data_IF_489044936732
#
_entry.id   IF_489044936732
#
_cell.length_a   1.000
_cell.length_b   1.000
_cell.length_c   1.000
_cell.angle_alpha   90.00
_cell.angle_beta   90.00
_cell.angle_gamma   90.00
#
_symmetry.space_group_name_H-M   'P 1'
#
loop_
_entity.id
_entity.type
_entity.pdbx_description
1 polymer ?
#
# COMPACT_ATOMS: atom_id res chain seq x y z
N UNK A 1 28.16 -15.47 41.53
CA UNK A 1 27.48 -16.46 40.15
C UNK A 1 26.14 -16.44 40.47
N UNK A 2 25.46 -16.06 42.12
CA UNK A 2 23.62 -16.16 41.66
C UNK A 2 23.49 -14.34 41.43
N UNK A 3 24.15 -13.52 41.61
CA UNK A 3 23.69 -11.89 41.67
C UNK A 3 24.25 -11.80 40.11
N UNK A 4 24.75 -12.17 39.46
CA UNK A 4 25.14 -11.96 37.57
C UNK A 4 23.54 -12.30 37.24
N UNK A 5 23.48 -13.40 37.23
CA UNK A 5 22.21 -14.43 37.01
C UNK A 5 20.62 -13.70 37.01
N UNK A 6 20.94 -12.74 38.07
CA UNK A 6 19.73 -11.60 38.85
C UNK A 6 19.57 -10.93 37.59
N UNK A 7 20.96 -10.37 37.81
CA UNK A 7 20.94 -9.07 36.58
C UNK A 7 20.67 -9.31 35.47
N UNK A 8 21.21 -10.49 34.79
CA UNK A 8 20.89 -10.70 33.44
C UNK A 8 19.44 -10.73 33.45
N UNK A 9 18.72 -11.42 34.15
CA UNK A 9 17.04 -11.77 34.40
C UNK A 9 16.20 -10.31 34.67
N UNK A 10 17.05 -9.39 34.79
CA UNK A 10 15.97 -7.97 34.72
C UNK A 10 16.68 -7.41 33.58
N UNK A 11 17.52 -7.41 32.99
CA UNK A 11 17.97 -6.95 31.97
C UNK A 11 17.01 -7.64 30.59
N UNK A 12 16.90 -8.84 30.62
CA UNK A 12 16.07 -9.41 29.86
C UNK A 12 14.52 -9.13 30.27
N UNK A 13 13.95 -9.27 31.09
CA UNK A 13 12.81 -8.61 31.92
C UNK A 13 12.38 -7.37 31.31
N UNK A 14 13.03 -5.93 30.71
CA UNK A 14 13.26 -5.29 30.41
C UNK A 14 13.10 -5.37 28.93
N UNK A 15 13.78 -6.25 28.55
CA UNK A 15 13.38 -6.51 26.85
C UNK A 15 11.74 -7.01 26.22
N UNK A 16 11.91 -7.52 27.54
CA UNK A 16 10.39 -7.58 27.02
C UNK A 16 9.36 -6.58 27.11
N UNK A 17 8.79 -6.80 25.53
CA UNK A 17 7.74 -5.65 25.33
C UNK A 17 7.85 -4.10 25.28
N UNK A 18 9.03 -3.83 24.73
CA UNK A 18 8.64 -2.66 23.82
C UNK A 18 7.90 -3.27 23.14
N UNK A 19 6.50 -2.58 22.87
CA UNK A 19 5.53 -2.21 21.35
C UNK A 19 6.67 -1.73 20.76
N UNK A 20 7.55 -2.06 19.76
CA UNK A 20 8.54 -1.50 18.53
C UNK A 20 6.95 -0.81 17.56
N UNK A 21 7.51 0.74 17.27
CA UNK A 21 6.31 1.32 16.84
C UNK A 21 6.85 1.16 15.03
N UNK A 22 7.27 -0.45 15.22
CA UNK A 22 7.02 -1.01 13.27
C UNK A 22 6.04 -0.70 12.87
N UNK A 23 5.46 -0.13 11.57
CA UNK A 23 4.73 -0.40 10.55
C UNK A 23 4.58 -1.78 11.25
N UNK A 24 2.76 -2.34 11.40
CA UNK A 24 2.16 -3.21 11.84
C UNK A 24 1.24 -3.46 11.10
N UNK A 25 1.01 -4.89 10.02
CA UNK A 25 -0.43 -5.51 9.86
C UNK A 25 -1.02 -5.49 10.58
N UNK A 26 -2.45 -5.62 11.24
CA UNK A 26 -3.14 -5.43 11.93
C UNK A 26 -4.81 -6.39 11.20
N UNK A 27 -5.03 -7.58 12.22
CA UNK A 27 -6.27 -8.04 11.85
C UNK A 27 -7.20 -7.73 12.86
N UNK A 28 -8.22 -6.92 11.88
CA UNK A 28 -9.44 -6.52 12.96
C UNK A 28 -10.59 -7.49 13.48
N UNK A 29 -11.61 -7.27 14.45
CA UNK A 29 -12.44 -8.10 14.36
C UNK A 29 -13.48 -8.71 13.44
N UNK A 30 -13.45 -7.82 12.08
CA UNK A 30 -14.23 -8.20 10.94
C UNK A 30 -13.16 -8.88 10.46
N UNK A 31 -11.69 -9.16 10.50
CA UNK A 31 -11.17 -9.66 9.57
C UNK A 31 -10.47 -8.97 8.54
N UNK A 32 -11.07 -7.98 8.25
CA UNK A 32 -10.02 -7.05 7.46
C UNK A 32 -8.09 -6.36 7.92
N UNK A 33 -8.00 -6.59 6.88
CA UNK A 33 -6.16 -6.55 7.04
C UNK A 33 -5.56 -4.92 6.59
N UNK A 34 -5.17 -4.45 8.02
CA UNK A 34 -5.06 -3.11 7.98
C UNK A 34 -3.62 -2.91 8.30
N UNK A 35 -2.93 -1.67 7.37
CA UNK A 35 -1.78 -1.59 7.64
C UNK A 35 -1.92 -0.33 8.40
N UNK A 36 -0.88 0.36 9.43
CA UNK A 36 -1.01 1.57 10.18
C UNK A 36 0.44 2.01 9.80
N UNK A 37 0.31 2.50 9.33
CA UNK A 37 1.15 4.06 8.70
C UNK A 37 1.54 4.98 10.03
N UNK A 38 1.03 5.16 10.94
CA UNK A 38 1.17 6.03 11.89
C UNK A 38 3.11 6.31 12.31
N UNK A 39 3.33 5.58 12.24
CA UNK A 39 5.09 5.62 12.53
C UNK A 39 6.06 6.44 11.54
N UNK A 40 5.30 6.60 10.58
CA UNK A 40 6.49 7.42 9.03
C UNK A 40 5.31 8.55 9.03
N UNK A 41 6.10 9.60 7.84
CA UNK A 41 5.20 10.30 7.47
C UNK A 41 4.04 10.16 6.69
N UNK A 42 3.05 10.56 7.09
CA UNK A 42 1.41 10.19 6.48
C UNK A 42 0.60 11.47 6.80
N UNK A 43 -0.48 11.18 5.75
CA UNK A 43 -1.74 12.15 6.01
C UNK A 43 -2.94 11.24 6.66
N UNK A 44 -3.65 12.51 7.66
CA UNK A 44 -5.37 11.75 7.49
C UNK A 44 -6.02 12.72 6.72
N UNK A 45 -6.27 13.07 6.00
CA UNK A 45 -6.57 13.52 4.85
C UNK A 45 -7.19 12.56 3.87
N UNK A 46 -8.29 12.07 3.83
CA UNK A 46 -8.27 11.26 2.95
C UNK A 46 -7.73 11.23 1.21
N UNK A 47 -7.16 9.80 0.50
CA UNK A 47 -6.78 10.06 -0.53
C UNK A 47 -7.84 10.29 -1.65
N UNK A 48 -7.32 10.38 -2.60
CA UNK A 48 -8.61 10.52 -4.11
C UNK A 48 -8.71 9.65 -4.67
N UNK A 49 -9.68 8.90 -4.96
CA UNK A 49 -10.46 7.52 -5.19
C UNK A 49 -9.86 7.87 -7.34
N UNK A 50 -9.80 9.32 -7.71
CA UNK A 50 -10.09 9.01 -9.19
C UNK A 50 -8.37 10.12 -9.36
N UNK A 51 -8.54 9.64 -10.93
CA UNK A 51 -7.29 10.43 -11.54
C UNK A 51 -8.17 11.39 -12.95
N UNK A 52 -7.24 12.29 -13.59
CA UNK A 52 -7.73 13.29 -15.13
C UNK A 52 -6.86 12.47 -16.03
N UNK A 53 -6.06 11.74 -15.40
CA UNK A 53 -4.72 11.42 -16.54
C UNK A 53 -5.46 10.45 -17.61
N UNK A 54 -4.99 10.33 -18.39
CA UNK A 54 -5.25 9.61 -19.86
C UNK A 54 -3.76 8.35 -20.44
N UNK A 55 -4.00 7.46 -21.36
CA UNK A 55 -3.07 7.14 -22.08
C UNK A 55 -1.97 8.28 -22.33
N UNK A 56 -2.77 9.73 -22.64
CA UNK A 56 -2.08 10.38 -24.00
C UNK A 56 -1.83 11.37 -22.50
N UNK A 57 -1.98 11.88 -21.78
CA UNK A 57 -1.92 12.81 -20.66
C UNK A 57 -2.03 12.68 -19.45
N UNK A 58 -0.95 13.28 -18.78
CA UNK A 58 0.00 13.64 -17.26
C UNK A 58 -1.69 13.69 -16.45
N UNK A 59 -2.00 13.27 -15.16
CA UNK A 59 -2.97 13.88 -14.26
C UNK A 59 -2.28 14.98 -13.91
N UNK A 60 -3.56 15.80 -13.41
CA UNK A 60 -2.88 17.13 -12.48
C UNK A 60 -2.48 16.60 -11.71
N UNK A 61 -1.19 17.49 -11.29
CA UNK A 61 -0.38 17.69 -10.44
C UNK A 61 -0.95 17.89 -8.78
N UNK A 62 -1.94 17.60 -8.14
CA UNK A 62 -2.64 18.48 -6.76
C UNK A 62 -3.04 16.95 -6.18
N UNK A 63 -3.14 17.47 -4.72
CA UNK A 63 -3.80 16.49 -3.45
C UNK A 63 -4.78 15.54 -3.92
N UNK A 64 -5.73 16.74 -4.70
CA UNK A 64 -7.20 16.04 -5.14
C UNK A 64 -6.86 15.00 -6.66
N UNK A 65 -6.32 14.27 -7.04
CA UNK A 65 -5.58 13.45 -7.79
C UNK A 65 -4.74 12.42 -7.69
N UNK A 66 -5.40 11.24 -7.54
CA UNK A 66 -4.63 10.03 -6.95
C UNK A 66 -3.13 9.66 -7.76
N UNK A 67 -3.22 10.06 -8.93
CA UNK A 67 -1.85 9.61 -9.72
C UNK A 67 -0.76 10.97 -9.42
N UNK A 68 -1.37 12.14 -8.90
CA UNK A 68 -0.48 12.92 -8.79
C UNK A 68 0.91 12.30 -8.05
N UNK A 69 1.92 13.13 -7.69
CA UNK A 69 3.44 13.17 -7.43
C UNK A 69 2.57 13.71 -5.54
N UNK A 70 2.07 14.84 -5.59
CA UNK A 70 1.71 15.37 -4.56
C UNK A 70 1.00 14.57 -3.84
N UNK A 71 -0.11 13.97 -4.16
CA UNK A 71 -1.01 12.97 -3.66
C UNK A 71 0.01 11.67 -3.04
N UNK A 72 1.02 11.30 -4.08
CA UNK A 72 1.86 10.22 -3.13
C UNK A 72 3.29 10.72 -2.45
N UNK A 73 3.26 11.68 -1.98
CA UNK A 73 3.98 12.67 -0.94
C UNK A 73 4.67 11.68 0.43
N UNK A 74 3.03 11.43 0.68
CA UNK A 74 2.79 10.58 1.51
C UNK A 74 1.65 9.57 2.08
N UNK A 75 1.94 8.51 2.94
CA UNK A 75 0.92 7.08 3.09
C UNK A 75 -0.49 7.87 3.52
N UNK A 76 -1.36 7.41 3.75
CA UNK A 76 -2.76 7.41 3.82
C UNK A 76 -2.32 7.13 5.76
N UNK A 77 -3.23 7.05 6.91
CA UNK A 77 -2.49 7.13 8.40
C UNK A 77 -2.95 5.28 8.33
N UNK A 78 -4.17 5.31 7.84
CA UNK A 78 -4.46 3.39 7.99
C UNK A 78 -5.32 3.34 7.15
N UNK A 79 -4.92 2.40 6.33
CA UNK A 79 -5.25 1.84 5.08
C UNK A 79 -5.36 0.19 4.89
N UNK A 80 -7.05 -0.17 5.23
CA UNK A 80 -7.06 -1.60 4.61
C UNK A 80 -6.31 -1.62 3.08
N UNK A 81 -6.31 -3.35 3.08
CA UNK A 81 -5.87 -4.08 2.17
C UNK A 81 -6.53 -5.00 1.70
N UNK A 82 -6.70 -4.95 0.52
CA UNK A 82 -7.45 -5.97 0.00
C UNK A 82 -6.80 -7.50 -0.04
N UNK A 83 -7.94 -8.77 0.45
CA UNK A 83 -7.29 -10.03 0.49
C UNK A 83 -6.77 -10.69 -0.90
N UNK A 84 -7.66 -10.12 -2.04
CA UNK A 84 -6.62 -10.86 -3.44
C UNK A 84 -6.88 -9.60 -4.59
N UNK A 85 -5.82 -9.96 -5.33
CA UNK A 85 -5.60 -9.08 -6.44
C UNK A 85 -6.61 -9.10 -7.14
N UNK A 86 -6.15 -8.63 -8.91
CA UNK A 86 -7.14 -8.48 -9.82
C UNK A 86 -7.48 -10.28 -10.15
N UNK A 87 -7.93 -11.06 -10.89
CA UNK A 87 -8.00 -12.16 -11.41
C UNK A 87 -7.04 -12.14 -12.53
N UNK A 88 -6.63 -11.42 -13.31
CA UNK A 88 -5.64 -10.98 -14.15
C UNK A 88 -5.01 -10.03 -14.43
N UNK A 89 -3.77 -9.71 -15.12
CA UNK A 89 -3.16 -8.54 -15.05
C UNK A 89 -3.88 -7.92 -15.75
N UNK A 90 -3.85 -6.22 -15.75
CA UNK A 90 -4.58 -5.06 -15.99
C UNK A 90 -3.71 -4.06 -16.57
N UNK A 91 -3.75 -3.36 -17.61
CA UNK A 91 -3.69 -1.68 -17.88
C UNK A 91 -3.51 -0.87 -16.57
N UNK A 92 -2.74 0.07 -17.12
CA UNK A 92 -2.68 1.18 -15.80
C UNK A 92 -4.94 1.55 -15.24
N UNK A 93 -4.91 1.94 -16.36
CA UNK A 93 -5.96 2.76 -16.46
C UNK A 93 -7.58 1.66 -16.15
N UNK A 94 -7.10 0.38 -16.76
CA UNK A 94 -8.06 -0.41 -15.77
C UNK A 94 -7.80 -1.10 -14.75
N UNK A 95 -6.45 -0.80 -14.08
CA UNK A 95 -6.16 -1.37 -12.37
C UNK A 95 -6.50 0.06 -11.76
N UNK A 96 -6.91 1.42 -11.71
CA UNK A 96 -7.62 2.19 -11.43
C UNK A 96 -8.96 2.15 -11.44
N UNK A 97 -9.88 1.87 -12.92
CA UNK A 97 -11.30 1.59 -12.93
C UNK A 97 -11.85 0.44 -12.12
N UNK A 98 -11.04 -0.93 -11.71
CA UNK A 98 -11.28 -2.03 -11.43
C UNK A 98 -10.96 -1.50 -9.93
N UNK A 99 -10.29 -0.72 -9.33
CA UNK A 99 -9.84 -0.89 -7.72
C UNK A 99 -11.21 0.06 -7.32
N UNK A 100 -11.44 1.30 -8.22
CA UNK A 100 -12.66 2.40 -7.77
C UNK A 100 -13.57 1.76 -7.83
N UNK A 101 -14.39 1.15 -8.57
CA UNK A 101 -15.59 0.36 -8.84
C UNK A 101 -15.83 -1.18 -8.07
N UNK A 102 -15.06 -1.30 -7.46
CA UNK A 102 -15.07 -2.47 -6.52
C UNK A 102 -16.22 -2.13 -5.23
N UNK A 103 -17.29 -2.63 -5.35
CA UNK A 103 -18.41 -2.91 -3.89
C UNK A 103 -18.30 -3.63 -2.47
N UNK A 104 -17.00 -4.39 -2.76
CA UNK A 104 -17.11 -5.33 -1.50
C UNK A 104 -16.81 -4.59 -0.75
N UNK A 105 -17.09 -5.04 1.16
CA UNK A 105 -17.08 -4.57 1.72
C UNK A 105 -17.78 -2.75 1.99
N UNK A 106 -18.62 -2.53 1.20
CA UNK A 106 -19.01 -1.54 1.08
C UNK A 106 -18.50 -0.67 0.26
N UNK A 107 -17.48 -1.17 -0.81
CA UNK A 107 -16.68 0.02 -1.88
C UNK A 107 -15.10 0.85 -0.79
N UNK A 108 -15.30 1.70 -1.48
CA UNK A 108 -13.84 3.18 -1.47
C UNK A 108 -13.17 2.23 -1.62
N UNK A 109 -12.43 1.33 -2.21
CA UNK A 109 -11.31 0.83 -3.01
C UNK A 109 -10.57 1.25 -3.69
N UNK A 110 -9.37 1.72 -4.00
CA UNK A 110 -8.51 2.45 -4.68
C UNK A 110 -7.42 1.74 -4.88
N UNK A 111 -6.56 2.21 -6.25
CA UNK A 111 -5.13 1.44 -6.68
C UNK A 111 -4.70 2.26 -5.42
N UNK A 112 -3.42 1.64 -4.62
CA UNK A 112 -2.36 2.50 -3.47
C UNK A 112 -1.27 3.34 -4.60
N UNK A 113 -1.23 4.43 -3.94
CA UNK A 113 0.18 5.90 -4.19
C UNK A 113 1.28 4.73 -4.71
N UNK A 114 2.33 5.21 -5.66
CA UNK A 114 3.75 4.34 -5.33
C UNK A 114 4.62 4.21 -3.85
N UNK A 115 3.78 5.18 -2.77
CA UNK A 115 4.60 5.07 -1.71
C UNK A 115 3.63 3.70 -0.51
N UNK A 116 2.22 3.67 -0.85
CA UNK A 116 1.49 2.88 -0.21
C UNK A 116 2.13 1.54 -0.82
N UNK A 117 2.25 1.40 -1.94
CA UNK A 117 2.31 0.10 -2.10
C UNK A 117 3.74 -0.22 -2.08
N UNK A 118 5.09 0.38 -2.01
CA UNK A 118 6.33 0.59 -1.24
C UNK A 118 6.12 0.19 0.03
N UNK A 119 5.30 0.80 0.74
CA UNK A 119 4.88 0.34 2.08
C UNK A 119 5.08 -1.01 2.23
N UNK A 120 3.48 -1.57 1.01
CA UNK A 120 2.69 -3.19 0.98
C UNK A 120 4.19 -3.77 0.65
N UNK A 121 4.91 -3.74 -0.02
CA UNK A 121 6.27 -4.17 -0.29
C UNK A 121 7.04 -4.82 0.85
N UNK A 122 7.25 -3.85 1.74
CA UNK A 122 8.01 -3.43 3.02
C UNK A 122 7.26 -4.51 3.75
N UNK A 123 6.34 -4.67 4.11
CA UNK A 123 5.08 -4.87 4.99
C UNK A 123 4.62 -6.79 4.34
N UNK A 124 5.39 -7.48 3.12
CA UNK A 124 4.60 -8.50 2.52
C UNK A 124 4.59 -9.87 2.88
N UNK A 125 5.20 -10.03 3.76
CA UNK A 125 5.49 -10.99 4.36
C UNK A 125 4.34 -11.52 5.52
N UNK A 126 3.87 -10.43 6.18
CA UNK A 126 2.65 -10.03 6.98
C UNK A 126 1.48 -10.39 5.79
N UNK A 127 1.18 -9.34 4.76
CA UNK A 127 0.38 -9.47 4.32
C UNK A 127 0.50 -10.48 3.41
N UNK A 128 1.41 -11.42 3.60
CA UNK A 128 1.14 -12.29 2.64
C UNK A 128 0.52 -13.80 3.44
N UNK A 129 0.65 -13.86 4.94
CA UNK A 129 0.48 -14.61 5.80
C UNK A 129 -1.66 -13.83 6.19
N UNK A 130 -1.91 -12.84 5.92
CA UNK A 130 -2.93 -12.06 6.57
C UNK A 130 -4.17 -11.78 5.25
N UNK A 131 -3.15 -11.62 4.34
CA UNK A 131 -3.75 -10.80 2.59
C UNK A 131 -3.82 -11.63 1.60
N UNK A 132 -3.35 -12.56 1.87
CA UNK A 132 -2.79 -13.40 0.26
C UNK A 132 -1.72 -12.15 -0.61
N UNK A 133 -1.09 -12.03 0.10
CA UNK A 133 -0.55 -11.10 -1.02
C UNK A 133 0.28 -11.96 -2.08
N UNK A 134 0.71 -11.67 -2.91
CA UNK A 134 1.28 -12.74 -4.17
C UNK A 134 2.78 -11.86 -4.48
N UNK A 135 3.90 -12.48 -3.92
CA UNK A 135 5.24 -12.12 -3.54
C UNK A 135 6.32 -11.76 -5.20
N UNK A 136 4.90 -12.61 -6.49
CA UNK A 136 5.91 -12.96 -7.34
C UNK A 136 5.51 -12.17 -8.46
N UNK A 137 3.72 -11.55 -8.31
CA UNK A 137 3.41 -10.93 -8.79
C UNK A 137 3.74 -9.01 -8.90
N UNK A 138 3.46 -8.36 -10.39
CA UNK A 138 3.93 -6.94 -10.53
C UNK A 138 3.23 -6.52 -10.10
N UNK A 139 2.73 -5.54 -9.30
CA UNK A 139 1.24 -4.82 -9.00
C UNK A 139 1.69 -3.35 -9.36
N UNK A 140 0.75 -2.60 -10.04
CA UNK A 140 0.34 -1.16 -10.42
C UNK A 140 0.25 -0.39 -9.11
N UNK A 141 0.53 0.80 -8.91
CA UNK A 141 0.48 1.84 -8.48
C UNK A 141 -0.43 2.94 -9.10
N UNK A 142 -0.97 3.70 -8.33
CA UNK A 142 -1.96 4.61 -8.97
C UNK A 142 -1.08 6.23 -9.32
N UNK A 143 0.38 5.97 -9.33
CA UNK A 143 1.10 6.62 -9.48
C UNK A 143 2.00 7.44 -10.77
N UNK A 144 1.99 8.67 -11.50
CA UNK A 144 2.64 8.40 -11.89
C UNK A 144 3.69 8.77 -12.29
N UNK A 145 4.68 8.58 -13.24
CA UNK A 145 6.21 9.12 -13.70
C UNK A 145 6.26 10.18 -14.70
N UNK A 146 5.34 10.14 -15.77
CA UNK A 146 4.92 10.91 -16.12
C UNK A 146 3.61 10.70 -17.43
N UNK A 147 3.46 11.29 -18.55
CA UNK A 147 2.13 11.19 -19.08
C UNK A 147 2.40 9.88 -19.96
N UNK A 148 3.65 9.23 -19.74
CA UNK A 148 3.44 7.95 -20.77
C UNK A 148 3.27 6.72 -19.77
N UNK A 149 3.97 7.11 -18.53
CA UNK A 149 4.24 6.07 -17.59
C UNK A 149 3.76 6.30 -16.54
N UNK A 150 3.53 4.94 -15.97
CA UNK A 150 3.51 4.97 -14.33
C UNK A 150 4.06 3.73 -12.92
N UNK A 151 4.02 3.72 -12.18
CA UNK A 151 5.02 2.96 -11.13
C UNK A 151 4.13 1.27 -11.26
N UNK A 152 5.20 0.72 -11.14
CA UNK A 152 4.64 -1.12 -10.85
C UNK A 152 5.76 -1.43 -10.34
N UNK A 153 5.60 -1.96 -9.32
CA UNK A 153 6.10 -2.98 -8.13
C UNK A 153 6.40 -4.45 -8.47
N UNK A 154 7.59 -4.95 -8.25
CA UNK A 154 7.70 -6.69 -8.18
C UNK A 154 8.29 -7.37 -7.05
N UNK A 155 8.85 -6.32 -6.49
CA UNK A 155 9.81 -6.55 -5.63
C UNK A 155 10.32 -4.73 -4.91
N UNK A 156 10.95 -4.97 -3.58
CA UNK A 156 11.31 -4.02 -3.35
C UNK A 156 12.26 -3.15 -3.90
N UNK A 157 13.14 -3.87 -4.33
CA UNK A 157 14.60 -4.08 -5.15
C UNK A 157 14.23 -3.31 -6.50
N UNK A 158 13.06 -4.02 -7.33
CA UNK A 158 12.78 -3.52 -8.72
C UNK A 158 10.97 -3.40 -8.44
N UNK A 159 11.48 -1.58 -8.76
CA UNK A 159 10.37 -0.51 -8.70
C UNK A 159 11.15 -0.01 -10.60
N UNK A 160 9.83 -0.27 -11.23
CA UNK A 160 10.08 0.46 -12.67
C UNK A 160 8.67 1.22 -13.01
N UNK A 161 9.10 2.16 -14.13
CA UNK A 161 7.88 2.92 -14.50
C UNK A 161 8.04 2.27 -15.70
N UNK A 162 6.55 2.02 -16.00
CA UNK A 162 6.02 1.20 -17.79
C UNK A 162 5.12 1.94 -17.89
N UNK A 163 4.95 1.49 -19.45
CA UNK A 163 4.03 2.12 -20.59
C UNK A 163 2.43 1.98 -19.82
N UNK A 164 1.59 3.27 -19.62
CA UNK A 164 0.18 2.85 -19.01
C UNK A 164 -0.91 1.93 -20.13
N UNK A 165 -0.14 2.29 -21.05
CA UNK A 165 -1.47 1.10 -22.18
C UNK A 165 -0.33 -0.18 -22.76
N UNK A 166 0.46 -0.13 -22.47
CA UNK A 166 0.76 -1.72 -23.19
C UNK A 166 1.52 -2.82 -22.07
N UNK A 167 2.24 -1.99 -20.96
CA UNK A 167 2.17 -3.29 -20.04
C UNK A 167 1.38 -3.43 -19.16
N UNK A 168 1.00 -4.68 -18.78
CA UNK A 168 -0.21 -5.37 -17.57
C UNK A 168 0.23 -5.86 -16.02
N UNK A 169 0.21 -5.22 -15.25
CA UNK A 169 0.39 -6.19 -14.00
C UNK A 169 -0.95 -5.90 -13.25
N UNK A 170 -1.01 -6.30 -11.95
CA UNK A 170 -2.04 -6.70 -11.01
C UNK A 170 -2.71 -5.49 -10.52
N UNK A 171 -3.59 -5.99 -10.21
CA UNK A 171 -4.26 -4.30 -8.99
C UNK A 171 -4.41 -4.92 -7.64
N UNK A 172 -3.76 -4.47 -6.76
CA UNK A 172 -3.70 -4.91 -5.24
C UNK A 172 -4.65 -3.44 -4.65
N UNK A 173 -6.04 -3.55 -4.30
CA UNK A 173 -6.88 -2.29 -4.19
C UNK A 173 -6.16 -2.26 -2.27
N UNK A 174 -6.40 -0.74 -2.11
CA UNK A 174 -6.66 -0.44 -0.68
C UNK A 174 -7.57 0.67 -0.25
N UNK A 175 -8.15 1.27 0.61
CA UNK A 175 -9.09 2.11 1.20
C UNK A 175 -8.58 2.68 2.17
N UNK A 176 -8.83 3.72 2.51
CA UNK A 176 -8.66 4.73 3.82
C UNK A 176 -9.59 4.37 4.77
N UNK A 177 -8.74 3.92 5.53
CA UNK A 177 -9.58 3.53 7.10
C UNK A 177 -9.87 5.04 7.77
N UNK A 178 -10.75 5.60 7.39
CA UNK A 178 -11.32 7.09 8.32
C UNK A 178 -11.48 7.07 9.96
N UNK A 179 -11.33 7.74 10.55
CA UNK A 179 -12.17 7.26 12.09
C UNK A 179 -13.06 7.49 12.21
#
# INVERSE_FOLDING_TARGET
MIQSFKLLLIVFASCIMTDSYAQKVVVDGAGRVIVDASAIPHTTVPKARRTDATASSAGTNTLGNLSSKVSDEKVFQKFEVRKYDSTHELSWSNALTYCHDLLEDGGGWRLPTGRELSLMYLLRYELLRDANFILNNSHWSATEYDWKFAYALSNISHSGHFLKDSHSAYARCIRDITP
#
